data_IF_649104237866
#
_entry.id   IF_649104237866
#
_cell.length_a   1.000
_cell.length_b   1.000
_cell.length_c   1.000
_cell.angle_alpha   90.00
_cell.angle_beta   90.00
_cell.angle_gamma   90.00
#
_symmetry.space_group_name_H-M   'P 1'
#
loop_
_entity.id
_entity.type
_entity.pdbx_description
1 polymer ?
#
# COMPACT_ATOMS: atom_id res chain seq x y z
N UNK A 1 -4.85 -24.88 -14.18
CA UNK A 1 -3.70 -23.80 -14.08
C UNK A 1 -4.32 -23.00 -13.20
N UNK A 2 -3.46 -23.19 -11.52
CA UNK A 2 -4.00 -21.95 -10.64
C UNK A 2 -3.21 -20.27 -10.59
N UNK A 3 -3.98 -18.90 -11.47
CA UNK A 3 -3.73 -18.06 -11.87
C UNK A 3 -3.32 -17.52 -10.21
N UNK A 4 -3.38 -18.22 -9.26
CA UNK A 4 -3.42 -17.76 -7.80
C UNK A 4 -1.93 -17.59 -7.63
N UNK A 5 -1.29 -18.48 -7.93
CA UNK A 5 0.21 -18.43 -7.51
C UNK A 5 1.19 -17.67 -7.97
N UNK A 6 1.04 -16.93 -9.34
CA UNK A 6 1.73 -16.10 -9.68
C UNK A 6 1.74 -14.84 -9.37
N UNK A 7 0.37 -14.31 -8.31
CA UNK A 7 0.32 -13.23 -7.60
C UNK A 7 1.14 -13.14 -6.53
N UNK A 8 1.41 -14.36 -5.35
CA UNK A 8 2.16 -14.37 -4.88
C UNK A 8 3.44 -14.39 -4.87
N UNK A 9 3.73 -14.98 -5.94
CA UNK A 9 5.04 -14.67 -6.40
C UNK A 9 5.60 -13.42 -7.20
N UNK A 10 4.99 -13.03 -7.96
CA UNK A 10 5.20 -11.49 -8.00
C UNK A 10 5.37 -10.75 -6.66
N UNK A 11 4.44 -10.72 -5.88
CA UNK A 11 4.30 -9.81 -4.39
C UNK A 11 6.23 -10.01 -3.62
N UNK A 12 6.53 -10.88 -3.99
CA UNK A 12 7.82 -11.30 -3.64
C UNK A 12 9.29 -10.66 -4.25
N UNK A 13 8.67 -10.34 -5.03
CA UNK A 13 9.65 -9.82 -6.42
C UNK A 13 9.84 -8.01 -6.80
N UNK A 14 8.47 -7.75 -6.22
CA UNK A 14 8.62 -6.28 -6.02
C UNK A 14 9.53 -5.06 -5.44
N UNK A 15 9.78 -4.16 -5.73
CA UNK A 15 10.91 -3.37 -5.51
C UNK A 15 10.55 -1.86 -5.33
N UNK A 16 8.90 -1.68 -6.13
CA UNK A 16 8.39 -0.60 -6.03
C UNK A 16 6.67 -0.92 -6.29
N UNK A 17 5.83 -0.18 -5.73
CA UNK A 17 4.41 0.05 -6.34
C UNK A 17 4.45 -0.11 -7.29
N UNK A 18 3.70 -1.28 -7.36
CA UNK A 18 2.85 -1.58 -9.38
C UNK A 18 1.53 -1.30 -9.22
N UNK A 19 1.06 0.16 -10.35
CA UNK A 19 -0.51 -0.03 -10.71
C UNK A 19 -1.13 -1.10 -11.55
N UNK A 20 -1.82 -1.41 -10.90
CA UNK A 20 -2.83 -2.82 -11.16
C UNK A 20 -3.54 -2.56 -12.33
N UNK A 21 -4.44 -1.81 -11.52
CA UNK A 21 -6.10 -0.79 -12.22
C UNK A 21 -5.87 0.56 -11.91
N UNK A 22 -6.81 1.45 -12.59
CA UNK A 22 -6.93 2.91 -12.79
C UNK A 22 -8.20 3.24 -13.56
N UNK A 23 -9.08 4.11 -12.67
CA UNK A 23 -10.01 4.64 -13.21
C UNK A 23 -9.95 5.44 -14.48
N UNK A 24 -8.95 6.14 -14.78
CA UNK A 24 -8.35 7.01 -15.81
C UNK A 24 -8.82 6.02 -17.22
N UNK A 25 -8.66 4.06 -17.16
CA UNK A 25 -8.93 3.83 -18.38
C UNK A 25 -10.32 3.71 -18.45
N UNK A 26 -10.55 3.44 -17.64
CA UNK A 26 -12.80 3.59 -17.79
C UNK A 26 -12.85 5.54 -18.01
N UNK A 27 -12.64 6.05 -18.04
CA UNK A 27 -12.93 7.15 -18.24
C UNK A 27 -13.57 8.39 -17.70
N UNK A 28 -13.17 7.73 -15.98
CA UNK A 28 -14.19 8.74 -15.59
C UNK A 28 -13.00 10.34 -15.17
N UNK A 29 -14.20 11.25 -14.60
CA UNK A 29 -13.73 12.19 -14.40
C UNK A 29 -14.05 12.87 -13.27
N UNK A 30 -12.74 14.23 -12.55
CA UNK A 30 -12.67 14.27 -11.19
C UNK A 30 -12.65 13.39 -10.15
N UNK A 31 -12.45 12.00 -10.72
CA UNK A 31 -11.79 11.13 -9.56
C UNK A 31 -10.93 10.35 -10.16
N UNK A 32 -10.09 9.37 -9.36
CA UNK A 32 -9.33 9.16 -9.97
C UNK A 32 -9.02 7.87 -8.55
N UNK A 33 -9.50 6.48 -9.26
CA UNK A 33 -9.17 5.13 -8.45
C UNK A 33 -8.25 4.70 -8.91
N UNK A 34 -7.32 3.76 -8.39
CA UNK A 34 -6.03 3.34 -8.59
C UNK A 34 -6.10 2.18 -7.44
N UNK A 35 -5.37 0.98 -7.59
CA UNK A 35 -5.45 -0.14 -7.09
C UNK A 35 -3.62 -0.39 -7.44
N UNK A 36 -3.00 -0.52 -6.54
CA UNK A 36 -1.25 -1.09 -6.57
C UNK A 36 -1.12 -2.63 -6.00
N UNK A 37 -0.32 -3.05 -6.39
CA UNK A 37 0.17 -4.27 -5.93
C UNK A 37 1.38 -3.80 -4.96
N UNK A 38 1.49 -3.21 -3.43
CA UNK A 38 2.93 -2.53 -2.63
C UNK A 38 3.49 -4.14 -2.62
N UNK A 39 4.93 -4.04 -2.54
CA UNK A 39 6.16 -4.60 -2.09
C UNK A 39 5.80 -4.76 -0.31
N UNK A 40 6.37 -6.37 -0.53
CA UNK A 40 6.38 -6.95 1.39
C UNK A 40 7.59 -5.74 1.91
N UNK A 41 8.69 -5.06 1.44
CA UNK A 41 9.62 -4.44 1.77
C UNK A 41 9.78 -3.60 1.05
N UNK A 42 9.97 -1.79 1.67
CA UNK A 42 10.56 -0.88 0.75
C UNK A 42 11.16 -0.23 1.66
N UNK A 43 12.37 0.44 0.94
CA UNK A 43 13.21 1.51 1.46
C UNK A 43 13.35 2.73 0.79
N UNK A 44 13.60 3.97 1.80
CA UNK A 44 13.67 4.71 0.88
C UNK A 44 13.29 5.62 -0.07
N UNK A 45 12.34 5.23 -0.24
CA UNK A 45 11.31 5.93 -1.76
C UNK A 45 10.38 6.91 -1.39
N UNK A 46 11.24 7.72 -2.71
CA UNK A 46 10.43 9.17 -2.29
C UNK A 46 9.59 9.47 -3.13
N UNK A 47 8.46 9.59 -1.96
CA UNK A 47 7.20 9.67 -2.61
C UNK A 47 6.27 11.19 -3.25
N UNK A 48 6.22 11.47 -4.37
CA UNK A 48 5.77 12.56 -4.94
C UNK A 48 5.05 13.31 -3.87
N UNK A 49 4.68 14.70 -4.07
CA UNK A 49 3.85 15.54 -3.55
C UNK A 49 2.73 15.59 -4.21
N UNK A 50 1.68 14.91 -3.27
CA UNK A 50 0.27 14.94 -3.94
C UNK A 50 -0.52 16.05 -3.36
N UNK A 51 -1.23 17.14 -3.94
CA UNK A 51 -2.28 17.77 -3.60
C UNK A 51 -3.66 17.93 -3.52
N UNK A 52 -4.04 16.49 -3.92
CA UNK A 52 -5.17 15.54 -3.35
C UNK A 52 -5.43 15.10 -2.19
N UNK A 53 -6.75 15.04 -1.74
CA UNK A 53 -7.14 14.00 -0.92
C UNK A 53 -7.00 12.63 -1.02
N UNK A 54 -7.18 11.81 -0.33
CA UNK A 54 -7.14 10.15 -1.05
C UNK A 54 -7.77 9.65 -0.07
N UNK A 55 -8.09 8.61 -0.44
CA UNK A 55 -8.75 7.29 0.59
C UNK A 55 -7.94 6.03 0.25
N UNK A 56 -7.87 5.26 1.15
CA UNK A 56 -6.53 4.30 0.87
C UNK A 56 -7.27 3.07 1.80
N UNK A 57 -7.51 2.21 1.17
CA UNK A 57 -8.34 0.55 1.61
C UNK A 57 -6.86 -0.13 1.05
N UNK A 58 -6.72 -0.50 2.52
CA UNK A 58 -5.49 -1.40 2.62
C UNK A 58 -6.13 -3.03 2.78
N UNK A 59 -5.45 -3.83 1.96
CA UNK A 59 -5.61 -4.88 1.84
C UNK A 59 -4.78 -6.33 1.46
N UNK A 60 -3.66 -6.08 2.28
CA UNK A 60 -2.56 -7.23 2.20
C UNK A 60 -1.96 -7.82 3.13
N UNK A 61 -2.45 -7.40 4.61
CA UNK A 61 -2.46 -8.27 5.90
C UNK A 61 -2.12 -6.43 6.77
N UNK A 62 -0.65 -6.65 7.32
CA UNK A 62 -0.28 -5.37 8.19
C UNK A 62 0.67 -5.34 7.55
N UNK A 63 0.97 -3.99 8.05
CA UNK A 63 2.24 -3.03 7.53
C UNK A 63 2.88 -1.64 8.52
N UNK A 64 3.72 -1.90 9.02
CA UNK A 64 4.74 -0.58 9.56
C UNK A 64 5.19 0.27 8.58
N UNK A 65 4.80 1.70 8.39
CA UNK A 65 5.61 2.23 7.59
C UNK A 65 6.10 3.32 8.42
N UNK A 66 6.81 3.64 7.94
CA UNK A 66 7.59 4.92 8.50
C UNK A 66 8.04 6.17 7.15
N UNK A 67 7.31 7.43 7.95
CA UNK A 67 7.86 8.69 6.61
C UNK A 67 8.56 9.63 7.22
N UNK A 68 9.08 10.53 6.79
CA UNK A 68 9.30 11.46 7.32
C UNK A 68 9.28 12.78 5.94
N UNK A 69 9.37 14.08 6.04
CA UNK A 69 9.66 15.32 5.15
C UNK A 69 11.36 14.78 5.03
N UNK A 70 12.14 15.67 3.84
CA UNK A 70 13.21 15.46 3.91
C UNK A 70 14.10 16.44 4.81
N UNK A 71 15.29 15.19 5.72
CA UNK A 71 15.80 15.89 6.77
C UNK A 71 15.10 15.93 8.08
N UNK A 72 13.89 15.62 7.84
CA UNK A 72 12.73 15.42 9.18
C UNK A 72 12.92 14.09 10.11
N UNK A 73 12.46 14.02 10.61
CA UNK A 73 12.02 12.88 12.36
C UNK A 73 11.52 11.62 11.69
N UNK A 74 11.57 10.08 11.65
CA UNK A 74 10.87 9.52 11.32
C UNK A 74 9.83 9.31 11.92
N UNK A 75 8.67 9.64 11.50
CA UNK A 75 7.14 8.96 11.83
C UNK A 75 6.52 7.17 11.67
N UNK A 76 6.14 6.88 12.69
CA UNK A 76 6.19 5.54 11.87
C UNK A 76 4.52 5.25 12.42
N UNK A 77 3.74 4.52 11.37
CA UNK A 77 2.15 4.09 11.49
C UNK A 77 1.92 2.63 11.24
N UNK A 78 0.93 2.21 12.06
CA UNK A 78 0.79 0.90 11.75
C UNK A 78 -0.50 0.48 11.04
N UNK A 79 -0.57 0.17 10.15
CA UNK A 79 -1.65 -0.16 8.96
C UNK A 79 -2.19 -1.70 8.60
N UNK A 80 -3.74 -1.94 9.29
CA UNK A 80 -4.16 -3.04 9.33
C UNK A 80 -4.56 -3.58 7.87
N UNK A 81 -4.98 -5.03 7.56
CA UNK A 81 -5.81 -5.21 6.95
C UNK A 81 -7.38 -4.41 6.82
N UNK A 82 -7.62 -4.21 6.12
CA UNK A 82 -8.97 -3.38 5.70
C UNK A 82 -9.07 -2.06 6.62
N UNK A 83 -7.78 -1.67 6.83
CA UNK A 83 -8.11 -0.36 7.40
C UNK A 83 -8.40 0.43 6.34
N UNK A 84 -9.00 1.97 6.51
CA UNK A 84 -9.88 2.80 5.74
C UNK A 84 -9.16 4.30 6.15
N UNK A 85 -7.72 4.57 4.96
CA UNK A 85 -6.53 5.97 5.55
C UNK A 85 -7.60 6.56 4.99
N UNK A 86 -7.74 7.97 5.67
CA UNK A 86 -7.84 9.10 4.87
C UNK A 86 -6.45 10.14 5.28
N UNK A 87 -6.26 10.26 3.68
CA UNK A 87 -4.74 11.16 4.01
C UNK A 87 -4.80 12.18 2.92
N UNK A 88 -4.72 13.27 4.13
CA UNK A 88 -4.97 14.85 2.98
C UNK A 88 -3.38 15.22 2.28
N UNK A 89 -3.90 16.23 1.00
CA UNK A 89 -2.52 16.40 0.10
C UNK A 89 -1.68 16.90 1.17
N UNK A 90 -0.52 16.18 0.49
CA UNK A 90 0.79 16.61 1.02
C UNK A 90 1.81 17.04 -0.10
N UNK A 91 1.89 18.61 0.07
CA UNK A 91 2.63 19.19 -1.33
C UNK A 91 3.99 19.29 -1.01
N UNK A 92 4.36 18.22 0.27
CA UNK A 92 6.00 18.38 0.22
C UNK A 92 6.44 16.75 0.10
N UNK A 93 7.64 16.79 -1.02
CA UNK A 93 8.15 15.55 -0.98
C UNK A 93 8.60 14.48 0.22
N UNK A 94 8.47 13.75 0.54
CA UNK A 94 8.44 12.55 1.41
C UNK A 94 9.46 11.58 1.37
N UNK A 95 10.18 11.39 2.22
CA UNK A 95 10.78 9.82 2.60
C UNK A 95 9.76 8.64 2.48
N UNK A 96 9.27 7.47 2.53
CA UNK A 96 8.88 6.40 3.10
C UNK A 96 9.45 5.48 2.47
N UNK A 97 9.21 4.31 4.04
CA UNK A 97 9.97 2.74 3.98
C UNK A 97 8.95 1.91 4.55
N UNK A 98 8.29 0.99 4.66
CA UNK A 98 7.83 0.36 5.43
C UNK A 98 7.92 -0.84 5.56
N UNK A 99 8.04 -2.15 5.90
CA UNK A 99 7.79 -3.64 5.84
C UNK A 99 6.38 -3.90 6.30
N UNK A 100 6.11 -4.78 5.37
CA UNK A 100 4.84 -5.95 5.46
C UNK A 100 4.82 -7.08 6.47
N UNK A 101 3.58 -7.43 6.71
CA UNK A 101 3.34 -8.36 7.45
C UNK A 101 2.01 -9.53 6.99
N UNK A 102 2.25 -10.71 6.58
CA UNK A 102 0.80 -11.58 5.95
C UNK A 102 0.10 -11.20 7.26
N UNK A 103 -1.10 -11.63 5.96
CA UNK A 103 -2.21 -11.66 6.99
C UNK A 103 -1.81 -13.26 8.47
N UNK A 104 -3.02 -12.60 9.53
CA UNK A 104 -2.48 -14.24 9.96
C UNK A 104 -3.42 -15.20 9.68
N UNK A 105 -2.76 -16.49 9.53
CA UNK A 105 -3.70 -17.74 9.10
C UNK A 105 -4.88 -18.12 9.97
N UNK A 106 -6.04 -17.27 9.82
CA UNK A 106 -6.91 -18.34 10.48
C UNK A 106 -7.11 -19.32 11.21
N UNK A 107 -6.47 -19.91 12.35
CA UNK A 107 -6.94 -21.52 12.19
C UNK A 107 -7.96 -21.88 11.70
N UNK A 108 -8.14 -23.05 11.05
CA UNK A 108 -9.84 -23.53 10.36
C UNK A 108 -10.43 -23.91 12.00
N UNK A 109 -11.58 -23.30 12.35
CA UNK A 109 -12.34 -23.90 13.65
C UNK A 109 -12.35 -25.48 13.11
N UNK A 110 -12.34 -26.07 14.29
CA UNK A 110 -12.18 -27.29 14.48
C UNK A 110 -13.55 -27.80 15.12
N UNK A 111 -14.87 -27.74 14.32
CA UNK A 111 -15.98 -28.20 14.95
C UNK A 111 -15.87 -29.58 15.25
N UNK A 112 -15.65 -30.21 16.53
CA UNK A 112 -15.96 -31.13 16.81
C UNK A 112 -17.35 -31.54 17.25
#
# INVERSE_FOLDING_TARGET
>A
MPQQDLGKALNNMLTYPQLYLSSEEAGWDGLVAQAFHEPMELEGWMAPAMSDVSLILFNGGSMRMEQRPINGSWRTQYIRQEDLILRPGVNIPHEVRWQGFPPRLRRPSTYI
#
